data_IF_020820964454
#
_entry.id   IF_020820964454
#
_cell.length_a   1.000
_cell.length_b   1.000
_cell.length_c   1.000
_cell.angle_alpha   90.00
_cell.angle_beta   90.00
_cell.angle_gamma   90.00
#
_symmetry.space_group_name_H-M   'P 1'
#
loop_
_entity.id
_entity.type
_entity.pdbx_description
1 polymer ?
#
# COMPACT_ATOMS: atom_id res chain seq x y z
N UNK A 1 14.65 14.11 -34.92
CA UNK A 1 13.61 14.70 -34.05
C UNK A 1 12.26 13.76 -34.60
N UNK A 2 12.35 13.24 -33.94
CA UNK A 2 11.41 13.19 -32.68
C UNK A 2 11.14 11.80 -31.88
N UNK A 3 11.83 11.65 -30.52
CA UNK A 3 11.32 10.29 -29.89
C UNK A 3 9.63 10.75 -29.04
N UNK A 4 9.13 10.76 -29.54
CA UNK A 4 7.93 11.06 -28.72
C UNK A 4 6.81 9.72 -28.57
N UNK A 5 7.05 8.56 -29.05
CA UNK A 5 5.67 7.33 -29.01
C UNK A 5 6.47 6.60 -27.60
N UNK A 6 6.33 7.21 -26.49
CA UNK A 6 6.71 5.93 -25.33
C UNK A 6 6.43 6.93 -24.13
N UNK A 7 5.15 6.95 -23.83
CA UNK A 7 3.98 7.62 -22.97
C UNK A 7 2.47 7.24 -23.15
N UNK A 8 2.39 5.75 -23.55
CA UNK A 8 0.69 5.57 -23.64
C UNK A 8 0.55 4.75 -23.04
N UNK A 9 1.62 3.37 -22.03
CA UNK A 9 1.70 2.55 -21.15
C UNK A 9 1.12 3.16 -19.95
N UNK A 10 0.97 4.61 -19.38
CA UNK A 10 1.42 4.95 -18.09
C UNK A 10 -0.32 5.58 -17.68
N UNK A 11 -0.98 6.11 -18.59
CA UNK A 11 -2.35 6.44 -18.05
C UNK A 11 -3.26 5.28 -18.19
N UNK A 12 -3.45 4.60 -18.64
CA UNK A 12 -3.97 3.15 -18.09
C UNK A 12 -4.27 2.68 -17.69
N UNK A 13 -3.00 2.03 -17.04
CA UNK A 13 -2.62 1.63 -15.55
C UNK A 13 -2.78 2.12 -14.26
N UNK A 14 -2.59 3.56 -14.30
CA UNK A 14 -2.62 4.41 -13.24
C UNK A 14 -4.09 4.32 -12.90
N UNK A 15 -5.19 4.20 -13.70
CA UNK A 15 -6.59 4.09 -13.39
C UNK A 15 -7.09 2.90 -12.75
N UNK A 16 -5.85 1.87 -12.67
CA UNK A 16 -6.84 0.60 -12.21
C UNK A 16 -6.25 0.18 -10.75
N UNK A 17 -4.80 0.37 -11.11
CA UNK A 17 -3.98 0.67 -9.55
C UNK A 17 -4.29 1.65 -8.76
N UNK A 18 -4.24 2.96 -8.81
CA UNK A 18 -5.10 3.86 -8.20
C UNK A 18 -6.28 3.83 -7.71
N UNK A 19 -7.47 3.30 -8.21
CA UNK A 19 -8.27 3.14 -8.25
C UNK A 19 -8.66 2.05 -6.93
N UNK A 20 -8.19 0.97 -7.43
CA UNK A 20 -7.67 -0.63 -6.12
C UNK A 20 -7.15 -0.02 -4.80
N UNK A 21 -6.07 0.94 -5.06
CA UNK A 21 -5.90 1.38 -3.80
C UNK A 21 -7.09 1.87 -2.99
N UNK A 22 -7.54 3.11 -3.26
CA UNK A 22 -8.42 4.05 -3.08
C UNK A 22 -9.85 3.10 -2.32
N UNK A 23 -9.79 1.97 -3.28
CA UNK A 23 -11.17 1.39 -3.64
C UNK A 23 -10.73 -0.01 -1.40
N UNK A 24 -9.40 -0.26 -1.65
CA UNK A 24 -8.82 -0.91 -0.47
C UNK A 24 -8.77 0.14 0.77
N UNK A 25 -8.32 1.19 0.56
CA UNK A 25 -8.13 2.26 1.60
C UNK A 25 -9.79 2.55 1.96
N UNK A 26 -10.64 2.50 1.52
CA UNK A 26 -12.24 2.72 1.68
C UNK A 26 -12.43 1.87 2.43
N UNK A 27 -12.13 0.53 2.27
CA UNK A 27 -12.60 -0.69 3.18
C UNK A 27 -11.60 -0.94 4.64
N UNK A 28 -10.50 -0.22 4.78
CA UNK A 28 -9.96 -0.04 5.78
C UNK A 28 -10.97 0.59 7.27
N UNK A 29 -10.89 0.23 8.52
CA UNK A 29 -11.61 0.76 9.57
C UNK A 29 -10.44 1.26 10.34
N UNK A 30 -11.25 1.89 11.59
CA UNK A 30 -9.98 2.44 12.71
C UNK A 30 -8.44 3.20 12.26
N UNK A 31 -7.65 2.09 13.28
CA UNK A 31 -6.63 2.61 13.45
C UNK A 31 -5.78 2.16 11.92
N UNK A 32 -6.16 1.38 11.17
CA UNK A 32 -5.55 0.90 10.28
C UNK A 32 -5.82 2.03 8.72
N UNK A 33 -7.09 2.84 8.93
CA UNK A 33 -7.62 4.16 8.21
C UNK A 33 -6.53 4.73 8.63
N UNK A 34 -6.48 5.52 9.61
CA UNK A 34 -5.95 6.75 9.98
C UNK A 34 -4.31 6.81 9.76
N UNK A 35 -3.83 5.19 10.30
CA UNK A 35 -2.01 4.52 9.32
C UNK A 35 -2.26 5.30 8.00
N UNK A 36 -2.65 4.42 7.24
CA UNK A 36 -2.98 4.57 5.71
C UNK A 36 -2.97 5.87 5.24
N UNK A 37 -3.91 6.80 5.68
CA UNK A 37 -4.35 8.01 5.37
C UNK A 37 -3.24 9.10 5.96
N UNK A 38 -2.29 8.81 7.09
CA UNK A 38 -1.20 9.78 7.53
C UNK A 38 0.13 9.28 6.73
N UNK A 39 -0.09 7.87 6.25
CA UNK A 39 0.99 7.85 5.06
C UNK A 39 0.93 8.71 3.62
N UNK A 40 -0.34 8.53 3.10
CA UNK A 40 -0.42 9.18 1.95
C UNK A 40 -0.74 10.60 1.77
N UNK A 41 -0.55 11.44 3.17
CA UNK A 41 -0.64 12.87 3.65
C UNK A 41 1.04 13.15 3.63
N UNK A 42 1.46 12.13 3.58
CA UNK A 42 3.32 12.30 3.77
C UNK A 42 4.00 12.11 2.35
N UNK A 43 3.20 11.50 1.68
CA UNK A 43 3.62 11.03 0.10
C UNK A 43 2.46 10.07 -0.64
N UNK A 44 2.05 10.71 -1.69
CA UNK A 44 0.73 11.05 -2.81
C UNK A 44 0.48 9.42 -2.90
N UNK A 45 1.56 9.30 -3.58
CA UNK A 45 2.55 7.64 -4.17
C UNK A 45 2.89 6.55 -3.51
N UNK A 46 2.54 7.01 -1.88
CA UNK A 46 3.16 5.36 -0.75
C UNK A 46 2.60 4.49 -1.54
N UNK A 47 1.33 4.00 -1.89
CA UNK A 47 0.71 3.16 -2.26
C UNK A 47 0.73 2.79 -3.80
N UNK A 48 1.60 2.16 -4.44
CA UNK A 48 1.96 1.99 -5.78
C UNK A 48 0.88 0.70 -6.54
N UNK A 49 0.92 0.10 -5.96
CA UNK A 49 -0.70 -1.02 -6.03
C UNK A 49 -0.93 -1.47 -4.41
N UNK A 50 -2.49 -1.80 -4.66
CA UNK A 50 -3.09 -2.67 -3.84
C UNK A 50 -2.46 -3.86 -3.27
N UNK A 51 -2.02 -4.45 -3.61
CA UNK A 51 -1.16 -5.31 -3.17
C UNK A 51 -0.07 -4.84 -1.89
N UNK A 52 1.04 -3.62 -2.41
CA UNK A 52 1.94 -2.93 -1.56
C UNK A 52 1.16 -2.56 -0.48
N UNK A 53 -0.31 -2.05 -0.67
CA UNK A 53 -1.29 -1.70 0.57
C UNK A 53 -0.83 -2.79 1.11
N UNK A 54 -1.57 -3.93 0.98
CA UNK A 54 -1.92 -5.16 1.73
C UNK A 54 -0.35 -5.80 3.10
N UNK A 55 0.64 -5.84 1.76
CA UNK A 55 1.73 -6.45 2.51
C UNK A 55 2.07 -5.19 3.81
N UNK A 56 2.26 -3.73 3.44
CA UNK A 56 2.28 -3.02 4.39
C UNK A 56 1.60 -2.65 5.59
N UNK A 57 0.11 -3.25 5.71
CA UNK A 57 -0.97 -3.31 6.73
C UNK A 57 -0.40 -4.67 7.25
N UNK A 58 -0.05 -5.79 6.83
CA UNK A 58 0.36 -7.08 7.14
C UNK A 58 1.94 -6.30 7.91
N UNK A 59 2.36 -6.35 7.50
CA UNK A 59 4.11 -5.91 8.30
C UNK A 59 3.71 -4.62 9.22
N UNK A 60 2.87 -3.85 9.26
CA UNK A 60 2.54 -2.85 10.47
C UNK A 60 1.17 -3.34 11.27
N UNK A 61 0.26 -4.06 11.35
CA UNK A 61 -0.71 -5.27 11.67
C UNK A 61 -0.04 -6.41 11.98
N UNK A 62 0.69 -6.95 11.40
CA UNK A 62 1.05 -8.06 12.07
C UNK A 62 1.39 -7.93 13.28
N UNK A 63 1.12 -8.70 14.06
CA UNK A 63 1.85 -8.48 15.21
C UNK A 63 3.47 -9.72 15.08
N UNK A 64 4.29 -9.02 15.47
CA UNK A 64 5.75 -9.95 15.51
C UNK A 64 5.52 -11.40 16.09
N UNK A 65 4.71 -12.12 15.44
CA UNK A 65 4.66 -13.90 16.05
C UNK A 65 5.78 -14.32 15.51
N UNK A 66 6.86 -13.49 14.85
CA UNK A 66 8.50 -14.36 15.24
C UNK A 66 9.52 -14.18 16.63
N UNK A 67 9.02 -12.74 17.04
CA UNK A 67 8.96 -12.40 18.57
C UNK A 67 8.60 -12.94 20.13
N UNK A 68 7.44 -13.09 19.50
CA UNK A 68 7.40 -14.09 20.86
C UNK A 68 7.02 -15.83 20.99
N UNK A 69 7.57 -16.17 20.11
CA UNK A 69 7.94 -18.04 19.85
C UNK A 69 9.42 -17.95 20.63
N UNK A 70 9.80 -17.10 20.56
CA UNK A 70 11.84 -16.99 21.64
C UNK A 70 11.46 -17.41 23.00
N UNK A 71 10.57 -17.10 23.77
CA UNK A 71 10.37 -16.63 25.17
C UNK A 71 9.16 -17.38 25.98
N UNK A 72 9.13 -18.91 25.36
CA UNK A 72 8.28 -19.78 25.69
C UNK A 72 9.07 -21.25 25.66
N UNK A 73 10.63 -21.14 25.69
CA UNK A 73 11.51 -22.28 25.10
C UNK A 73 12.48 -22.00 27.17
N UNK A 74 12.28 -21.51 27.86
CA UNK A 74 13.14 -21.95 28.56
C UNK A 74 12.17 -22.21 29.96
#
# INVERSE_FOLDING_TARGET
MDRRVRRCHQARHIEGDEMQVTFALSNLMGRAKTWALGLKLHDPNVFESSEILKSRLEETFEPQRAEFKARSAL
#
